data_IF_292821617709
#
_entry.id   IF_292821617709
#
_cell.length_a   1.000
_cell.length_b   1.000
_cell.length_c   1.000
_cell.angle_alpha   90.00
_cell.angle_beta   90.00
_cell.angle_gamma   90.00
#
_symmetry.space_group_name_H-M   'P 1'
#
loop_
_entity.id
_entity.type
_entity.pdbx_description
1 polymer ?
#
# COMPACT_ATOMS: atom_id res chain seq x y z
N UNK A 1 0.67 -19.32 28.52
CA UNK A 1 -0.73 -20.24 28.30
C UNK A 1 0.26 -21.04 26.91
N UNK A 2 -0.34 -22.70 27.31
CA UNK A 2 0.25 -23.23 26.04
C UNK A 2 -0.15 -23.12 24.33
N UNK A 3 0.27 -23.48 23.41
CA UNK A 3 -0.45 -23.02 22.31
C UNK A 3 -0.06 -23.61 21.23
N UNK A 4 -0.63 -23.46 19.84
CA UNK A 4 -0.34 -24.24 18.38
C UNK A 4 -0.42 -23.47 17.28
N UNK A 5 -0.18 -23.62 16.29
CA UNK A 5 -0.64 -23.27 15.10
C UNK A 5 -0.89 -24.71 13.63
N UNK A 6 -2.54 -24.05 13.22
CA UNK A 6 -2.63 -25.04 12.08
C UNK A 6 -1.26 -25.53 11.26
N UNK A 7 -1.20 -27.44 11.21
CA UNK A 7 -0.64 -26.93 9.99
C UNK A 7 0.88 -26.38 9.96
N UNK A 8 1.05 -26.62 8.50
CA UNK A 8 2.39 -26.15 7.53
C UNK A 8 3.62 -26.55 8.41
N UNK A 9 3.62 -27.84 8.57
CA UNK A 9 4.83 -28.47 9.50
C UNK A 9 5.79 -28.65 8.34
N UNK A 10 6.87 -27.76 8.20
CA UNK A 10 8.16 -28.00 7.37
C UNK A 10 9.02 -29.13 7.95
N UNK A 11 9.32 -29.11 9.47
CA UNK A 11 10.64 -29.87 9.66
C UNK A 11 10.48 -30.35 11.11
N UNK A 12 10.75 -31.33 11.62
CA UNK A 12 10.58 -31.23 12.70
C UNK A 12 12.48 -31.98 13.67
N UNK A 13 12.85 -31.58 14.76
CA UNK A 13 14.05 -31.26 15.61
C UNK A 13 13.51 -32.13 17.07
N UNK A 14 14.15 -33.25 17.29
CA UNK A 14 14.60 -33.16 18.55
C UNK A 14 15.50 -32.28 19.37
N UNK A 15 14.42 -31.84 20.31
CA UNK A 15 15.21 -30.61 21.26
C UNK A 15 14.02 -30.10 22.66
N UNK A 16 15.00 -28.85 23.44
CA UNK A 16 14.09 -28.92 24.41
C UNK A 16 13.51 -27.74 23.76
N UNK A 17 12.23 -27.29 24.49
CA UNK A 17 11.19 -26.09 24.02
C UNK A 17 11.71 -24.53 24.55
N UNK A 18 13.23 -24.23 25.60
CA UNK A 18 13.74 -23.33 24.85
C UNK A 18 14.82 -22.94 24.11
N UNK A 19 14.92 -24.43 23.22
CA UNK A 19 16.00 -23.79 22.48
C UNK A 19 14.80 -24.15 20.98
N UNK A 20 13.91 -24.38 20.40
CA UNK A 20 12.81 -24.33 20.00
C UNK A 20 12.49 -23.31 18.82
N UNK A 21 12.92 -21.74 19.32
CA UNK A 21 13.36 -20.93 18.51
C UNK A 21 14.47 -20.79 17.69
N UNK A 22 15.19 -21.17 18.65
CA UNK A 22 16.84 -21.44 18.01
C UNK A 22 16.60 -22.09 16.69
N UNK A 23 15.95 -23.25 16.31
CA UNK A 23 16.13 -24.53 15.76
C UNK A 23 15.29 -23.65 14.68
N UNK A 24 14.03 -23.21 15.14
CA UNK A 24 13.18 -22.57 13.71
C UNK A 24 13.97 -21.73 12.92
N UNK A 25 14.97 -20.06 13.94
CA UNK A 25 16.07 -19.47 13.40
C UNK A 25 16.60 -19.66 11.86
N UNK A 26 17.41 -21.55 12.55
CA UNK A 26 18.40 -21.22 11.79
C UNK A 26 17.95 -22.33 10.62
N UNK A 27 16.36 -23.05 10.45
CA UNK A 27 15.91 -23.83 9.66
C UNK A 27 15.36 -22.59 8.62
N UNK A 28 15.83 -22.44 7.38
CA UNK A 28 15.62 -22.01 6.40
C UNK A 28 14.18 -22.16 5.51
N UNK A 29 13.23 -21.41 5.62
CA UNK A 29 11.83 -20.84 5.26
C UNK A 29 10.72 -21.58 7.06
N UNK A 30 11.61 -21.16 7.96
CA UNK A 30 10.99 -21.43 9.55
C UNK A 30 10.30 -20.26 9.59
N UNK A 31 8.91 -19.74 9.70
CA UNK A 31 8.07 -18.74 10.24
C UNK A 31 7.98 -18.50 11.20
N UNK A 32 7.40 -19.93 12.22
CA UNK A 32 6.66 -19.63 13.42
C UNK A 32 7.37 -21.29 13.57
N UNK A 33 6.82 -21.79 14.79
CA UNK A 33 7.11 -23.41 15.80
C UNK A 33 6.10 -23.57 16.73
N UNK A 34 5.93 -24.66 17.23
CA UNK A 34 5.45 -25.26 17.86
C UNK A 34 6.12 -26.12 18.51
N UNK A 35 6.42 -26.68 19.98
CA UNK A 35 7.41 -27.61 20.95
C UNK A 35 5.90 -28.57 21.62
N UNK A 36 6.39 -29.53 21.87
CA UNK A 36 6.06 -30.22 22.20
C UNK A 36 6.53 -31.55 22.84
N UNK A 37 6.29 -32.59 24.16
CA UNK A 37 7.00 -33.72 24.80
C UNK A 37 7.05 -34.96 23.49
N UNK A 38 6.41 -34.96 22.86
CA UNK A 38 6.79 -35.78 21.60
C UNK A 38 8.30 -36.18 21.69
N UNK A 39 8.60 -37.58 21.68
CA UNK A 39 9.59 -38.43 22.03
C UNK A 39 10.65 -37.51 22.76
N UNK A 40 10.61 -37.14 24.01
CA UNK A 40 11.37 -36.45 24.79
C UNK A 40 11.43 -35.04 24.47
N UNK A 41 10.51 -34.34 23.23
CA UNK A 41 10.85 -32.73 23.42
C UNK A 41 11.03 -32.96 21.84
N UNK A 42 10.07 -32.51 21.33
CA UNK A 42 10.31 -32.31 19.52
C UNK A 42 9.53 -30.85 19.24
N UNK A 43 10.54 -30.37 18.27
CA UNK A 43 10.00 -28.98 17.95
C UNK A 43 9.83 -28.91 16.58
N UNK A 44 8.64 -28.68 16.35
CA UNK A 44 7.83 -28.47 14.61
C UNK A 44 8.10 -27.17 14.34
N UNK A 45 8.86 -27.36 13.80
CA UNK A 45 9.38 -26.22 12.58
C UNK A 45 7.87 -25.78 11.64
N UNK A 46 7.90 -24.51 11.24
CA UNK A 46 6.35 -24.63 10.47
C UNK A 46 7.02 -22.96 9.67
N UNK A 47 6.26 -22.96 8.42
CA UNK A 47 6.60 -22.08 7.06
C UNK A 47 5.13 -21.12 7.31
N UNK A 48 4.95 -20.12 6.59
CA UNK A 48 4.02 -19.26 6.23
C UNK A 48 3.96 -17.84 6.78
N UNK A 49 2.52 -17.07 6.65
CA UNK A 49 2.27 -15.84 7.04
C UNK A 49 1.90 -15.94 8.03
N UNK A 50 2.49 -15.73 9.55
CA UNK A 50 1.18 -16.20 10.61
C UNK A 50 1.95 -14.70 11.83
N UNK A 51 0.94 -14.82 12.75
CA UNK A 51 1.37 -13.89 13.90
C UNK A 51 1.32 -14.49 15.00
N UNK A 52 1.44 -13.54 16.36
CA UNK A 52 1.51 -14.33 17.56
C UNK A 52 0.12 -14.49 17.65
N UNK A 53 -1.03 -13.74 16.92
CA UNK A 53 -2.41 -14.05 17.45
C UNK A 53 -3.46 -15.14 16.60
N UNK A 54 -2.26 -15.63 15.80
CA UNK A 54 -2.66 -17.03 15.11
C UNK A 54 -2.72 -18.11 15.93
N UNK A 55 -2.37 -18.18 16.93
CA UNK A 55 -2.02 -18.98 17.39
C UNK A 55 -3.10 -19.50 18.19
N UNK A 56 -3.52 -20.77 18.97
CA UNK A 56 -4.62 -20.83 19.14
C UNK A 56 -3.74 -21.83 20.68
N UNK A 57 -4.55 -21.58 21.96
CA UNK A 57 -4.29 -22.26 22.98
C UNK A 57 -4.90 -23.49 22.69
N UNK A 58 -3.99 -24.44 23.86
CA UNK A 58 -4.02 -25.98 23.74
C UNK A 58 -4.25 -26.28 25.19
N UNK A 59 -4.50 -27.48 25.22
CA UNK A 59 -5.31 -27.57 26.61
C UNK A 59 -3.98 -28.87 27.34
N UNK A 60 -3.17 -28.66 26.58
CA UNK A 60 -1.78 -29.77 26.59
C UNK A 60 -0.73 -28.54 27.31
N UNK A 61 -0.48 -28.87 28.49
CA UNK A 61 0.75 -27.27 29.28
C UNK A 61 1.93 -27.67 28.78
N UNK A 62 2.12 -28.66 28.35
CA UNK A 62 3.71 -28.79 27.74
C UNK A 62 3.89 -27.78 26.65
N UNK A 63 2.85 -28.02 25.57
CA UNK A 63 2.87 -26.99 24.56
C UNK A 63 3.17 -25.65 24.40
N UNK A 64 4.36 -25.70 23.42
CA UNK A 64 4.88 -24.08 23.46
C UNK A 64 4.76 -23.90 22.15
N UNK A 65 4.56 -22.44 21.61
CA UNK A 65 4.51 -21.91 20.51
C UNK A 65 4.89 -20.51 20.17
N UNK A 66 5.69 -20.10 18.93
CA UNK A 66 6.58 -19.00 19.02
C UNK A 66 6.23 -18.57 17.15
N UNK A 67 6.74 -17.01 17.04
CA UNK A 67 6.49 -16.69 16.09
C UNK A 67 7.66 -16.05 15.88
N UNK A 68 9.00 -16.50 15.05
CA UNK A 68 10.22 -15.69 14.54
C UNK A 68 10.17 -14.71 13.98
N UNK A 69 10.20 -13.28 15.01
CA UNK A 69 10.73 -12.17 14.84
C UNK A 69 12.08 -12.44 14.05
N UNK A 70 12.03 -12.71 12.42
CA UNK A 70 13.50 -12.39 12.45
C UNK A 70 14.39 -11.15 12.40
N UNK A 71 15.04 -10.70 13.17
CA UNK A 71 15.98 -9.62 13.17
C UNK A 71 16.76 -9.72 12.38
N UNK A 72 16.83 -10.62 11.52
CA UNK A 72 17.96 -10.40 10.16
C UNK A 72 16.96 -11.26 8.71
N UNK A 73 15.61 -10.65 9.15
CA UNK A 73 14.96 -10.37 7.84
C UNK A 73 15.20 -9.29 7.27
N UNK A 74 16.33 -9.59 5.75
CA UNK A 74 16.22 -8.22 4.93
C UNK A 74 14.86 -8.28 3.99
N UNK A 75 15.12 -7.12 3.62
CA UNK A 75 13.83 -6.84 3.03
C UNK A 75 14.20 -7.05 1.51
N UNK A 76 13.60 -7.89 0.75
CA UNK A 76 13.80 -8.30 -0.18
C UNK A 76 12.85 -7.37 -1.27
N UNK A 77 13.25 -6.86 -2.68
CA UNK A 77 12.54 -6.26 -3.63
C UNK A 77 12.05 -7.54 -4.30
N UNK A 78 10.47 -7.67 -4.34
CA UNK A 78 9.58 -8.97 -4.71
C UNK A 78 9.21 -7.88 -6.26
N UNK A 79 8.87 -6.91 -6.30
CA UNK A 79 8.26 -6.71 -7.79
C UNK A 79 8.99 -5.35 -7.56
N UNK A 80 9.04 -4.75 -9.14
CA UNK A 80 9.04 -3.47 -9.55
C UNK A 80 8.54 -3.20 -10.88
N UNK A 81 8.20 -1.67 -10.74
CA UNK A 81 8.50 -1.09 -12.14
C UNK A 81 8.96 0.32 -12.25
N UNK A 82 9.74 0.67 -12.69
CA UNK A 82 10.80 1.74 -13.29
C UNK A 82 10.49 2.64 -14.63
N UNK A 83 9.00 2.16 -15.09
CA UNK A 83 8.64 3.02 -16.51
C UNK A 83 9.91 3.20 -17.50
N UNK A 84 10.91 2.44 -17.65
CA UNK A 84 11.95 2.48 -18.43
C UNK A 84 12.02 2.85 -20.26
N UNK A 85 10.71 2.92 -20.54
CA UNK A 85 10.98 2.74 -22.20
C UNK A 85 9.71 4.41 -22.23
N UNK A 86 9.35 4.68 -24.16
CA UNK A 86 8.35 5.61 -23.96
C UNK A 86 7.06 4.90 -24.68
N UNK A 87 5.75 5.33 -24.52
CA UNK A 87 4.63 4.46 -24.81
C UNK A 87 3.43 4.57 -23.73
N UNK A 88 2.25 3.44 -24.19
CA UNK A 88 1.90 3.17 -23.46
C UNK A 88 2.33 2.44 -22.37
N UNK A 89 1.22 1.70 -21.34
CA UNK A 89 1.34 1.43 -20.21
C UNK A 89 1.27 -0.31 -20.35
N UNK A 90 2.03 -0.71 -19.31
CA UNK A 90 2.00 -2.51 -19.93
C UNK A 90 1.48 -3.17 -18.90
N UNK A 91 0.68 -3.50 -20.00
CA UNK A 91 -0.41 -4.50 -18.99
C UNK A 91 -0.84 -5.86 -18.71
N UNK A 92 0.61 -5.99 -18.33
CA UNK A 92 0.69 -7.17 -17.42
C UNK A 92 1.28 -6.41 -16.09
N UNK A 93 1.01 -5.35 -15.69
CA UNK A 93 1.70 -4.76 -14.82
C UNK A 93 0.40 -4.14 -14.29
N UNK A 94 -0.47 -3.12 -14.83
CA UNK A 94 -1.82 -2.17 -14.52
C UNK A 94 -2.71 -2.81 -15.13
N UNK A 95 -3.68 -2.21 -14.64
CA UNK A 95 -4.99 -2.02 -15.49
C UNK A 95 -5.71 -0.47 -15.35
N UNK A 96 -6.44 -0.12 -16.12
CA UNK A 96 -7.36 1.15 -16.11
C UNK A 96 -8.64 0.90 -15.25
N UNK A 97 -8.66 1.96 -14.57
CA UNK A 97 -10.30 1.90 -13.61
C UNK A 97 -10.70 3.47 -15.16
N UNK A 98 -12.29 3.02 -15.70
CA UNK A 98 -12.63 3.83 -16.29
C UNK A 98 -13.55 4.22 -16.55
N UNK A 99 -13.99 5.37 -16.61
CA UNK A 99 -15.17 6.49 -16.58
C UNK A 99 -15.04 7.36 -15.59
N UNK A 100 -16.66 8.12 -15.82
CA UNK A 100 -16.65 9.86 -15.19
C UNK A 100 -17.96 9.90 -13.93
N UNK A 101 -17.79 8.39 -13.68
CA UNK A 101 -19.25 8.73 -12.55
C UNK A 101 -19.15 9.23 -11.45
N UNK A 102 -17.82 9.89 -11.25
CA UNK A 102 -17.80 11.00 -9.89
C UNK A 102 -17.01 9.91 -8.65
N UNK A 103 -17.05 8.78 -8.74
CA UNK A 103 -16.24 8.17 -8.22
C UNK A 103 -16.03 8.30 -6.58
N UNK A 104 -17.40 8.08 -6.38
CA UNK A 104 -17.66 8.36 -4.70
C UNK A 104 -17.62 9.95 -3.86
N UNK A 105 -16.86 10.60 -4.73
CA UNK A 105 -16.72 11.95 -4.16
C UNK A 105 -16.79 12.89 -4.98
N UNK A 106 -17.99 12.91 -5.84
CA UNK A 106 -18.36 14.13 -6.70
C UNK A 106 -17.29 14.32 -7.88
N UNK A 107 -16.21 13.81 -8.36
CA UNK A 107 -14.97 13.87 -9.17
C UNK A 107 -15.52 14.55 -10.22
N UNK A 108 -14.65 14.93 -11.03
CA UNK A 108 -15.35 15.83 -12.28
C UNK A 108 -14.47 15.20 -13.84
N UNK A 109 -13.71 14.20 -13.42
CA UNK A 109 -13.18 14.13 -15.05
C UNK A 109 -13.56 12.94 -14.87
N UNK A 110 -13.43 12.11 -16.20
CA UNK A 110 -13.31 10.81 -16.98
C UNK A 110 -11.89 10.12 -16.88
N UNK A 111 -12.04 9.39 -15.76
CA UNK A 111 -11.25 8.35 -16.08
C UNK A 111 -10.89 7.55 -17.35
N UNK A 112 -9.77 8.03 -18.30
CA UNK A 112 -9.99 6.93 -19.88
C UNK A 112 -9.14 5.39 -19.81
N UNK A 113 -9.39 4.96 -20.80
CA UNK A 113 -8.59 3.69 -21.28
C UNK A 113 -7.41 3.65 -22.03
N UNK A 114 -6.37 3.49 -21.35
CA UNK A 114 -5.22 3.39 -21.82
C UNK A 114 -5.11 4.36 -22.68
N UNK A 115 -5.07 5.22 -22.62
CA UNK A 115 -4.88 7.38 -23.73
C UNK A 115 -3.73 7.36 -23.12
N UNK A 116 -3.00 7.95 -24.16
CA UNK A 116 -1.32 8.40 -23.92
C UNK A 116 -1.02 9.43 -23.17
N UNK A 117 -2.28 10.29 -24.01
CA UNK A 117 -2.23 11.95 -23.29
C UNK A 117 -2.96 12.02 -21.89
N UNK A 118 -3.34 10.81 -20.86
CA UNK A 118 -3.48 10.33 -19.60
C UNK A 118 -2.76 9.78 -19.10
N UNK A 119 -2.24 8.66 -19.12
CA UNK A 119 -1.47 7.76 -18.88
C UNK A 119 -0.48 7.50 -19.88
N UNK A 120 1.40 7.40 -19.61
CA UNK A 120 2.39 7.17 -21.12
C UNK A 120 3.11 7.33 -19.76
N UNK A 121 4.57 6.03 -20.67
CA UNK A 121 5.44 6.13 -20.27
C UNK A 121 6.55 7.14 -20.86
N UNK A 122 7.74 7.67 -20.04
CA UNK A 122 8.60 8.96 -21.42
C UNK A 122 10.15 8.47 -20.73
N UNK A 123 10.95 8.50 -21.39
CA UNK A 123 12.39 9.01 -20.79
C UNK A 123 12.68 9.99 -20.49
N UNK A 124 13.19 10.04 -19.62
CA UNK A 124 14.25 11.30 -19.27
C UNK A 124 14.83 11.68 -20.42
N UNK A 125 15.16 12.95 -20.45
CA UNK A 125 15.80 13.41 -21.36
C UNK A 125 17.23 12.87 -21.07
N UNK A 126 18.19 12.01 -22.21
CA UNK A 126 19.30 11.73 -22.26
C UNK A 126 19.34 10.27 -21.76
N UNK A 127 18.45 9.78 -21.29
CA UNK A 127 18.38 8.82 -20.44
C UNK A 127 17.89 7.10 -20.76
N UNK A 128 18.12 6.31 -20.47
CA UNK A 128 17.37 5.16 -20.69
C UNK A 128 16.71 5.00 -19.69
N UNK A 129 16.50 5.85 -18.52
CA UNK A 129 15.72 5.75 -17.57
C UNK A 129 14.47 6.31 -17.67
N UNK A 130 13.34 5.93 -17.45
CA UNK A 130 12.02 6.71 -17.40
C UNK A 130 11.36 7.05 -16.35
N UNK A 131 9.37 7.21 -16.70
CA UNK A 131 8.58 8.03 -15.71
C UNK A 131 7.44 7.47 -16.43
N UNK A 132 6.66 7.01 -15.37
CA UNK A 132 5.27 7.13 -15.62
C UNK A 132 4.85 9.00 -15.75
N UNK A 133 3.88 9.18 -16.58
CA UNK A 133 3.11 10.36 -16.63
C UNK A 133 1.38 10.00 -16.44
N UNK A 134 1.06 10.30 -15.13
CA UNK A 134 -0.46 10.31 -15.09
C UNK A 134 -0.44 11.64 -15.45
N UNK A 135 -1.56 12.74 -16.33
CA UNK A 135 -2.05 13.56 -16.82
C UNK A 135 -3.25 14.06 -16.87
N UNK A 136 -3.48 15.18 -15.87
CA UNK A 136 -5.08 15.50 -16.14
C UNK A 136 -4.94 16.66 -17.11
N UNK A 137 -5.98 16.42 -17.77
CA UNK A 137 -6.14 17.68 -18.92
C UNK A 137 -7.87 18.65 -18.92
N UNK A 138 -8.36 19.37 -19.55
CA UNK A 138 -9.20 19.64 -19.98
C UNK A 138 -9.48 19.72 -21.06
N UNK A 139 -10.80 18.76 -21.24
CA UNK A 139 -10.88 18.18 -22.55
C UNK A 139 -12.38 17.81 -22.28
N UNK A 140 -13.62 17.57 -23.01
CA UNK A 140 -14.48 17.19 -23.20
C UNK A 140 -14.45 16.01 -23.82
N UNK A 141 -15.10 15.02 -22.88
CA UNK A 141 -15.24 13.55 -22.95
C UNK A 141 -16.65 12.62 -22.18
N UNK A 142 -17.11 12.47 -23.23
CA UNK A 142 -18.36 11.78 -22.76
C UNK A 142 -18.91 12.71 -21.68
N UNK A 143 -19.42 12.75 -20.97
CA UNK A 143 -20.58 13.59 -20.34
C UNK A 143 -19.24 14.49 -19.17
N UNK A 144 -18.18 14.34 -19.22
CA UNK A 144 -16.87 15.14 -18.44
C UNK A 144 -16.40 16.79 -19.16
N UNK A 145 -15.94 17.48 -18.30
CA UNK A 145 -15.14 18.46 -19.33
C UNK A 145 -13.57 18.42 -19.01
N UNK A 146 -13.39 17.32 -18.15
CA UNK A 146 -11.95 16.78 -17.99
C UNK A 146 -11.49 15.46 -17.99
N UNK A 147 -10.48 15.39 -18.23
CA UNK A 147 -10.02 13.44 -18.26
C UNK A 147 -8.76 13.33 -18.09
N UNK A 148 -8.44 12.45 -17.12
CA UNK A 148 -7.42 11.50 -16.29
C UNK A 148 -7.07 9.95 -16.59
N UNK A 149 -6.06 9.80 -15.46
CA UNK A 149 -6.40 8.52 -15.77
C UNK A 149 -5.67 7.76 -14.16
N UNK A 150 -6.19 6.62 -14.08
CA UNK A 150 -6.42 5.71 -12.85
C UNK A 150 -6.04 4.66 -12.58
N UNK A 151 -4.92 3.88 -12.30
CA UNK A 151 -3.86 3.34 -12.99
C UNK A 151 -4.42 2.29 -11.72
N UNK A 152 -4.30 0.78 -11.71
CA UNK A 152 -4.10 0.08 -10.88
C UNK A 152 -3.46 -1.39 -11.04
N UNK A 153 -2.83 -1.78 -10.31
CA UNK A 153 -2.17 -2.80 -9.88
C UNK A 153 -2.52 -4.23 -9.96
N UNK A 154 -2.08 -4.93 -11.14
CA UNK A 154 -2.77 -6.32 -11.26
C UNK A 154 -1.93 -7.59 -10.20
N UNK A 155 -0.89 -6.70 -10.10
CA UNK A 155 -0.35 -7.79 -8.54
C UNK A 155 -1.15 -6.98 -7.06
N UNK A 156 -1.07 -8.02 -5.98
CA UNK A 156 -1.34 -7.54 -4.79
C UNK A 156 -0.79 -8.35 -3.71
N UNK A 157 -0.37 -7.63 -2.91
CA UNK A 157 0.36 -7.98 -1.25
C UNK A 157 -0.19 -8.20 -0.18
N UNK A 158 0.24 -8.74 0.45
CA UNK A 158 -0.69 -8.57 2.20
C UNK A 158 0.70 -8.31 2.51
N UNK A 159 0.93 -7.47 3.47
CA UNK A 159 1.96 -6.96 4.25
C UNK A 159 3.64 -6.76 3.19
N UNK A 160 3.92 -6.04 3.28
CA UNK A 160 5.13 -5.49 3.31
C UNK A 160 5.61 -4.08 3.38
N UNK A 161 6.76 -4.04 1.84
CA UNK A 161 7.35 -2.49 2.11
C UNK A 161 6.84 -1.87 0.35
N UNK A 162 5.81 -0.87 0.70
CA UNK A 162 6.18 -0.55 -0.81
C UNK A 162 6.25 1.28 -1.08
N UNK A 163 7.32 1.22 -1.75
CA UNK A 163 7.65 2.42 -1.90
C UNK A 163 7.61 3.08 -3.27
N UNK A 164 7.37 4.42 -3.48
CA UNK A 164 6.55 5.32 -4.64
C UNK A 164 7.45 6.08 -4.97
N UNK A 165 8.63 6.30 -5.53
CA UNK A 165 9.14 7.60 -6.25
C UNK A 165 8.23 8.65 -6.84
N UNK A 166 7.81 9.62 -6.23
CA UNK A 166 7.17 10.45 -7.18
C UNK A 166 7.38 11.94 -7.32
N UNK A 167 7.07 12.60 -7.70
CA UNK A 167 6.70 14.16 -7.83
C UNK A 167 5.45 14.47 -8.34
N UNK A 168 5.01 15.38 -7.31
CA UNK A 168 3.13 15.85 -7.78
C UNK A 168 3.05 16.87 -7.84
N UNK A 169 1.87 16.73 -8.75
CA UNK A 169 1.36 17.98 -9.48
C UNK A 169 0.61 19.30 -8.54
N UNK A 170 0.93 20.83 -8.75
CA UNK A 170 0.20 21.82 -8.13
C UNK A 170 -1.08 21.76 -9.17
N UNK A 171 -1.63 22.82 -8.05
CA UNK A 171 -3.14 23.40 -9.11
C UNK A 171 -4.17 23.38 -8.22
N UNK A 172 -5.26 24.52 -8.30
CA UNK A 172 -6.36 24.30 -7.50
C UNK A 172 -7.66 23.65 -8.25
N UNK A 173 -7.79 22.82 -7.54
CA UNK A 173 -8.59 21.69 -8.31
C UNK A 173 -8.12 20.23 -8.36
N UNK A 174 -6.80 19.99 -8.42
CA UNK A 174 -6.10 18.48 -8.47
C UNK A 174 -6.26 18.49 -7.03
N UNK A 175 -6.38 16.75 -7.45
CA UNK A 175 -6.10 15.40 -6.12
C UNK A 175 -5.61 14.23 -6.53
N UNK A 176 -3.87 14.26 -6.91
CA UNK A 176 -3.37 13.18 -6.91
C UNK A 176 -3.42 12.21 -5.51
N UNK A 177 -3.36 11.01 -5.86
CA UNK A 177 -3.46 10.02 -4.85
C UNK A 177 -2.26 8.94 -5.26
N UNK A 178 -1.89 8.72 -4.68
CA UNK A 178 -0.99 7.21 -4.26
C UNK A 178 -1.59 6.39 -2.99
N UNK A 179 -2.16 5.12 -3.63
CA UNK A 179 -3.23 4.34 -2.57
C UNK A 179 -3.53 3.12 -2.67
N UNK A 180 -3.95 2.27 -1.78
CA UNK A 180 -4.39 0.79 -1.99
C UNK A 180 -5.54 0.62 -1.58
N UNK A 181 -6.26 -0.52 -2.23
CA UNK A 181 -7.52 -1.14 -2.14
C UNK A 181 -7.25 -2.70 -2.03
N UNK A 182 -8.42 -2.97 -1.36
CA UNK A 182 -8.53 -4.44 -1.09
C UNK A 182 -8.68 -5.26 -2.36
N UNK A 183 -8.15 -6.35 -2.35
CA UNK A 183 -8.77 -6.90 -3.58
C UNK A 183 -10.16 -7.52 -3.75
N UNK A 184 -10.38 -7.78 -2.75
CA UNK A 184 -11.80 -8.53 -2.62
C UNK A 184 -12.76 -8.07 -1.36
N UNK A 185 -14.03 -8.28 -1.19
CA UNK A 185 -14.90 -8.07 -0.36
C UNK A 185 -14.66 -9.72 0.23
N UNK A 186 -14.10 -9.43 1.39
CA UNK A 186 -14.15 -10.59 2.71
C UNK A 186 -14.84 -10.58 3.71
N UNK A 187 -15.12 -9.61 4.53
CA UNK A 187 -15.89 -9.44 5.85
C UNK A 187 -17.58 -9.50 5.86
N UNK A 188 -17.51 -8.34 5.04
CA UNK A 188 -18.72 -8.43 4.84
C UNK A 188 -19.54 -8.13 3.94
N UNK A 189 -20.55 -7.81 3.48
CA UNK A 189 -21.85 -7.67 1.95
C UNK A 189 -21.38 -6.32 1.05
N UNK A 190 -20.62 -5.46 2.20
CA UNK A 190 -20.05 -4.17 1.50
C UNK A 190 -18.64 -4.34 1.18
N UNK A 191 -18.45 -3.57 0.09
CA UNK A 191 -16.74 -3.36 -0.16
C UNK A 191 -15.85 -2.67 0.88
N UNK A 192 -16.75 -1.28 0.32
CA UNK A 192 -15.88 -0.02 1.08
C UNK A 192 -17.11 0.50 2.11
N UNK A 193 -16.98 1.05 3.36
CA UNK A 193 -15.44 0.80 3.70
C UNK A 193 -14.57 -0.58 4.55
N UNK A 194 -15.33 -1.70 4.51
CA UNK A 194 -15.53 -2.67 5.46
C UNK A 194 -14.01 -3.43 5.40
N UNK A 195 -14.00 -3.60 3.66
CA UNK A 195 -12.20 -4.16 3.28
C UNK A 195 -10.80 -3.26 3.45
N UNK A 196 -11.08 -2.00 4.03
CA UNK A 196 -9.98 -1.06 4.42
C UNK A 196 -9.74 -0.47 3.19
N UNK A 197 -8.98 0.09 3.27
CA UNK A 197 -8.20 1.72 2.29
C UNK A 197 -6.75 2.02 2.91
N UNK A 198 -6.04 2.39 2.70
CA UNK A 198 -4.95 2.23 3.00
C UNK A 198 -4.54 3.93 1.62
N UNK A 199 -4.17 5.09 2.49
CA UNK A 199 -3.88 6.27 1.41
C UNK A 199 -2.44 6.62 1.75
N UNK A 200 -1.25 5.98 1.05
CA UNK A 200 0.00 6.58 1.20
C UNK A 200 0.34 8.06 1.10
N UNK A 201 -0.41 8.19 0.35
CA UNK A 201 -0.30 9.97 -0.51
C UNK A 201 -1.16 10.32 -1.23
N UNK A 202 -1.82 11.42 -0.23
CA UNK A 202 -2.86 12.41 -0.86
C UNK A 202 -2.48 13.60 -1.03
N UNK A 203 -2.57 14.61 -1.85
CA UNK A 203 -2.60 15.87 -1.70
C UNK A 203 -3.65 16.33 -2.62
N UNK A 204 -4.11 17.65 -2.27
CA UNK A 204 -5.10 18.72 -2.61
C UNK A 204 -4.23 19.67 -3.31
N UNK A 205 -4.61 20.13 -4.53
CA UNK A 205 -3.25 21.27 -5.63
C UNK A 205 -3.81 22.75 -5.12
N UNK A 206 -4.69 22.98 -4.21
CA UNK A 206 -4.81 24.23 -3.44
C UNK A 206 -4.17 24.84 -2.14
N UNK A 207 -3.87 23.44 -1.88
CA UNK A 207 -2.41 23.42 -1.07
C UNK A 207 -1.15 22.06 -0.67
N UNK A 208 -0.59 22.86 -2.10
CA UNK A 208 -0.04 21.75 -2.91
C UNK A 208 1.73 21.72 -1.94
N UNK A 209 1.49 21.84 -0.62
CA UNK A 209 2.59 21.20 -0.31
C UNK A 209 2.29 20.46 0.98
N UNK A 210 0.92 20.32 1.55
CA UNK A 210 0.27 19.61 2.33
C UNK A 210 0.16 18.20 1.33
N UNK A 211 1.50 17.32 1.82
CA UNK A 211 0.83 15.61 1.79
C UNK A 211 0.06 15.18 3.05
N UNK A 212 -1.04 14.07 2.86
CA UNK A 212 -1.82 13.69 3.87
C UNK A 212 -1.74 12.29 3.40
N UNK A 213 -1.90 11.31 4.86
CA UNK A 213 -1.90 9.95 4.84
C UNK A 213 -2.88 9.91 5.72
N UNK A 214 -3.77 8.56 5.32
CA UNK A 214 -4.78 8.13 5.84
C UNK A 214 -5.02 6.63 5.84
N UNK A 215 -6.18 6.14 6.69
CA UNK A 215 -6.84 4.46 6.37
C UNK A 215 -7.79 4.40 6.98
N UNK A 216 -8.82 4.04 5.93
CA UNK A 216 -9.92 3.71 6.34
C UNK A 216 -10.35 2.27 6.50
N UNK A 217 -11.47 2.25 7.46
CA UNK A 217 -12.14 0.88 7.91
C UNK A 217 -13.24 0.97 8.10
N UNK A 218 -14.14 0.11 8.63
CA UNK A 218 -15.75 0.15 8.92
C UNK A 218 -15.77 1.17 10.10
N UNK A 219 -14.65 0.72 11.27
CA UNK A 219 -14.96 1.31 12.31
C UNK A 219 -14.59 2.97 11.89
N UNK A 220 -13.62 3.32 11.32
CA UNK A 220 -13.13 4.96 11.19
C UNK A 220 -12.79 4.83 9.32
N UNK A 221 -13.91 5.87 9.12
CA UNK A 221 -14.11 6.45 7.65
C UNK A 221 -14.23 7.75 7.36
N UNK A 222 -13.77 8.64 6.58
CA UNK A 222 -14.34 10.01 6.21
C UNK A 222 -16.15 9.80 6.26
N UNK A 223 -16.89 9.03 6.13
CA UNK A 223 -18.18 9.58 5.95
C UNK A 223 -18.61 9.48 7.77
N UNK A 224 -17.43 9.03 8.67
CA UNK A 224 -17.97 8.86 10.02
C UNK A 224 -16.88 10.68 10.68
N UNK A 225 -16.25 11.01 9.94
CA UNK A 225 -15.21 11.70 10.58
C UNK A 225 -14.51 11.21 11.36
N UNK A 226 -13.76 10.45 11.08
CA UNK A 226 -13.07 9.66 12.75
C UNK A 226 -12.19 8.91 12.27
N UNK A 227 -11.67 8.55 10.60
CA UNK A 227 -10.46 8.20 10.45
C UNK A 227 -9.28 8.46 10.79
N UNK A 228 -8.25 7.61 10.67
CA UNK A 228 -6.45 7.98 11.45
C UNK A 228 -6.02 8.33 10.18
N UNK A 229 -6.01 9.84 9.98
CA UNK A 229 -5.02 10.69 9.44
C UNK A 229 -4.40 11.46 10.06
N UNK A 230 -3.18 12.06 9.06
CA UNK A 230 -2.05 12.78 9.57
C UNK A 230 -1.36 13.63 8.54
N UNK A 231 -1.10 14.73 8.38
CA UNK A 231 -0.36 15.72 6.99
C UNK A 231 1.33 15.83 7.97
N UNK A 232 1.97 16.40 6.76
CA UNK A 232 3.42 17.22 6.86
C UNK A 232 3.31 18.01 5.85
N UNK A 233 3.59 18.95 5.89
CA UNK A 233 4.57 20.05 4.86
C UNK A 233 5.80 19.14 4.11
N UNK A 234 5.53 19.11 2.88
CA UNK A 234 6.98 19.06 2.28
C UNK A 234 7.30 19.87 0.88
N UNK A 235 7.83 21.13 1.39
CA UNK A 235 8.21 22.05 0.67
C UNK A 235 8.68 22.30 -0.87
N UNK A 236 9.11 20.76 -1.24
CA UNK A 236 9.62 20.68 -2.72
C UNK A 236 8.50 19.37 -3.33
N UNK A 237 7.70 19.12 -2.46
CA UNK A 237 6.73 17.95 -3.44
C UNK A 237 6.88 17.85 -4.73
N UNK A 238 6.05 18.79 -5.32
CA UNK A 238 5.84 19.72 -6.66
C UNK A 238 6.74 19.93 -7.47
N UNK A 239 8.54 20.42 -6.66
CA UNK A 239 9.46 20.44 -8.15
C UNK A 239 10.42 19.38 -7.70
N UNK A 240 10.50 18.15 -6.98
CA UNK A 240 11.45 17.36 -6.69
C UNK A 240 10.69 15.81 -6.22
N UNK A 241 11.43 15.03 -7.23
CA UNK A 241 10.42 13.71 -6.91
C UNK A 241 11.12 13.07 -5.15
N UNK A 242 9.95 12.50 -4.67
CA UNK A 242 10.13 12.27 -3.44
C UNK A 242 9.84 10.55 -2.97
N UNK A 243 10.03 9.66 -2.17
CA UNK A 243 9.86 8.45 -2.08
C UNK A 243 8.62 8.73 -0.80
N UNK A 244 7.43 8.05 -1.40
CA UNK A 244 6.60 7.53 -0.18
C UNK A 244 6.66 6.64 0.12
N UNK A 245 6.80 6.04 1.17
CA UNK A 245 7.13 4.95 2.04
C UNK A 245 5.11 4.33 2.96
N UNK A 246 5.37 3.15 2.41
CA UNK A 246 4.56 2.38 3.10
C UNK A 246 5.25 1.20 3.38
N UNK A 247 5.61 0.76 5.19
CA UNK A 247 6.22 0.07 6.05
C UNK A 247 4.12 -0.78 6.34
N UNK A 248 3.91 -1.82 5.91
CA UNK A 248 2.77 -2.38 6.70
C UNK A 248 3.08 -4.10 6.96
N UNK A 249 2.57 -4.28 7.85
CA UNK A 249 2.79 -5.70 8.54
C UNK A 249 1.76 -6.23 9.54
N UNK A 250 1.81 -7.47 10.19
CA UNK A 250 0.14 -7.74 10.78
C UNK A 250 -0.07 -6.74 11.88
N UNK A 251 0.66 -5.73 12.83
CA UNK A 251 0.92 -4.99 13.86
C UNK A 251 0.58 -3.39 13.60
N UNK A 252 1.44 -3.05 12.74
CA UNK A 252 0.95 -1.94 12.22
C UNK A 252 1.07 -1.56 10.88
N UNK A 253 0.50 -0.27 10.47
CA UNK A 253 0.86 0.27 9.24
C UNK A 253 1.34 2.03 9.70
N UNK A 254 2.46 2.06 8.94
CA UNK A 254 3.55 3.40 8.63
C UNK A 254 4.06 3.78 7.78
N UNK A 255 3.49 5.11 7.34
CA UNK A 255 4.04 5.86 6.69
C UNK A 255 4.79 7.10 6.72
N UNK A 256 5.77 7.43 5.45
CA UNK A 256 6.93 8.05 5.41
C UNK A 256 6.84 8.70 4.38
N UNK A 257 7.31 9.69 4.46
CA UNK A 257 7.96 10.82 2.67
C UNK A 257 9.30 10.87 3.31
N UNK A 258 10.24 10.63 2.05
CA UNK A 258 11.89 11.10 2.24
C UNK A 258 11.86 11.28 0.76
N UNK A 259 13.68 10.97 0.11
CA UNK A 259 14.22 11.34 -0.78
C UNK A 259 15.04 10.25 -1.03
N UNK A 260 16.02 9.90 -1.94
CA UNK A 260 17.05 9.12 -1.99
C UNK A 260 17.95 8.92 -1.21
N UNK A 261 18.13 9.92 -0.47
CA UNK A 261 19.11 9.55 0.56
C UNK A 261 18.36 8.98 2.07
N UNK A 262 17.18 9.27 2.18
CA UNK A 262 16.70 8.82 3.10
C UNK A 262 15.25 8.52 3.09
N UNK A 263 14.57 7.38 2.28
CA UNK A 263 13.35 7.10 2.15
C UNK A 263 12.26 7.45 3.61
N UNK A 264 12.67 7.05 4.57
CA UNK A 264 12.22 7.46 5.94
C UNK A 264 12.26 8.56 6.84
N UNK A 265 13.02 9.65 6.14
CA UNK A 265 12.99 10.89 7.13
C UNK A 265 12.14 11.44 7.58
N UNK A 266 11.06 11.38 7.33
CA UNK A 266 9.62 11.79 7.84
C UNK A 266 8.49 10.74 7.95
N UNK A 267 7.62 10.54 8.84
CA UNK A 267 6.87 9.72 9.43
C UNK A 267 5.49 10.63 9.33
N UNK A 268 4.60 10.38 8.93
CA UNK A 268 3.34 11.19 8.36
C UNK A 268 2.33 10.63 9.35
N UNK A 269 2.20 8.65 9.63
CA UNK A 269 1.21 8.40 10.25
C UNK A 269 2.05 6.83 10.89
N UNK A 270 1.11 6.73 11.91
CA UNK A 270 1.46 4.99 12.56
C UNK A 270 -0.28 4.88 12.93
N UNK A 271 -0.40 3.55 12.72
CA UNK A 271 -1.77 3.12 13.04
C UNK A 271 -1.21 1.21 13.34
N UNK A 272 -1.77 1.27 14.68
CA UNK A 272 -1.35 -0.18 15.32
C UNK A 272 -2.64 -1.37 15.36
N UNK A 273 -2.46 -1.85 15.17
CA UNK A 273 -3.33 -3.32 15.07
C UNK A 273 -4.44 -3.12 16.73
N UNK A 274 -5.51 -3.09 16.08
CA UNK A 274 -6.40 -2.78 17.63
C UNK A 274 -8.08 -3.51 17.00
N UNK A 275 -8.41 -4.44 17.96
CA UNK A 275 -9.63 -4.71 17.46
C UNK A 275 -9.95 -5.84 16.52
N UNK A 276 -10.98 -6.64 16.19
CA UNK A 276 -11.36 -7.32 14.77
C UNK A 276 -11.54 -6.54 13.46
N UNK A 277 -11.55 -6.80 12.56
CA UNK A 277 -11.78 -6.55 10.92
C UNK A 277 -12.55 -5.10 11.03
N UNK A 278 -13.07 -4.82 11.89
CA UNK A 278 -13.90 -3.25 11.68
C UNK A 278 -13.20 -2.50 11.79
N UNK A 279 -12.29 -2.63 12.71
CA UNK A 279 -11.02 -1.99 13.01
C UNK A 279 -9.58 -1.82 12.03
N UNK A 280 -9.25 -3.26 11.94
CA UNK A 280 -7.94 -3.97 11.24
C UNK A 280 -8.13 -4.71 10.27
N UNK A 281 -8.97 -4.49 8.90
CA UNK A 281 -9.08 -5.15 7.73
C UNK A 281 -7.57 -5.33 7.10
N UNK A 282 -6.87 -5.08 7.36
CA UNK A 282 -5.57 -4.86 6.83
C UNK A 282 -4.87 -5.81 7.22
N UNK A 283 -5.30 -7.57 6.90
CA UNK A 283 -4.99 -8.66 6.76
C UNK A 283 -5.15 -9.48 5.54
N UNK A 284 -5.57 -9.06 4.22
CA UNK A 284 -5.88 -9.63 3.03
C UNK A 284 -5.10 -8.84 1.75
N UNK A 285 -5.25 -9.23 0.93
CA UNK A 285 -4.12 -8.69 -0.29
C UNK A 285 -4.69 -7.13 -0.90
N UNK A 286 -3.62 -6.61 -0.98
CA UNK A 286 -4.18 -4.91 -1.82
C UNK A 286 -3.33 -4.79 -2.94
N UNK A 287 -4.38 -4.02 -3.69
CA UNK A 287 -3.42 -3.75 -5.17
C UNK A 287 -3.08 -2.33 -4.98
N UNK A 288 -2.28 -1.62 -5.72
CA UNK A 288 -2.18 -0.23 -5.66
C UNK A 288 -3.06 0.51 -6.40
N UNK A 289 -3.14 1.68 -6.12
CA UNK A 289 -3.88 2.45 -7.37
C UNK A 289 -2.74 4.31 -7.33
N UNK A 290 -2.68 4.58 -8.84
CA UNK A 290 -2.42 5.76 -8.95
C UNK A 290 -3.09 6.59 -9.63
N UNK A 291 -3.84 7.81 -9.29
CA UNK A 291 -4.79 8.75 -9.92
C UNK A 291 -4.25 9.93 -9.81
N UNK A 292 -4.73 11.09 -10.94
CA UNK A 292 -4.58 12.47 -10.33
C UNK A 292 -6.65 12.72 -10.54
N UNK A 293 -7.67 13.12 -9.44
CA UNK A 293 -8.74 13.31 -9.39
C UNK A 293 -8.71 14.76 -10.10
N UNK A 294 -10.03 15.57 -10.49
CA UNK A 294 -10.01 16.79 -10.83
C UNK A 294 -11.48 17.07 -10.03
N UNK A 295 -11.37 17.91 -9.19
CA UNK A 295 -12.65 18.60 -8.25
C UNK A 295 -12.94 17.55 -7.42
N UNK A 296 -14.28 17.08 -6.72
CA UNK A 296 -14.24 16.02 -6.08
C UNK A 296 -14.90 17.00 -4.82
N UNK A 297 -15.54 16.45 -3.87
CA UNK A 297 -15.62 17.06 -2.55
C UNK A 297 -14.75 17.90 -1.72
N UNK A 298 -13.39 17.28 -2.12
CA UNK A 298 -12.33 17.93 -1.27
C UNK A 298 -11.05 18.27 -2.42
N UNK A 299 -10.77 17.76 -3.35
CA UNK A 299 -10.00 18.34 -4.50
C UNK A 299 -10.52 19.63 -5.11
N UNK A 300 -11.84 19.64 -5.22
CA UNK A 300 -12.51 21.09 -5.46
C UNK A 300 -13.18 22.16 -4.49
N UNK A 301 -13.15 21.68 -2.99
CA UNK A 301 -13.03 22.37 -2.10
C UNK A 301 -13.10 23.97 -2.36
N UNK A 302 -12.20 24.38 -2.86
CA UNK A 302 -11.89 25.43 -3.53
C UNK A 302 -11.97 25.88 -4.75
N UNK A 303 -12.70 24.95 -4.97
CA UNK A 303 -13.27 25.28 -6.99
C UNK A 303 -12.17 24.22 -7.54
N UNK A 304 -11.91 24.80 -8.93
CA UNK A 304 -11.28 24.41 -10.13
C UNK A 304 -10.43 25.64 -11.17
N UNK A 305 -9.09 25.49 -11.26
CA UNK A 305 -8.47 26.61 -11.59
C UNK A 305 -8.53 25.78 -13.20
N UNK A 306 -8.70 26.27 -14.22
CA UNK A 306 -9.24 26.24 -15.29
C UNK A 306 -8.03 26.45 -16.22
N UNK A 307 -7.01 27.26 -16.15
CA UNK A 307 -5.77 27.95 -16.46
C UNK A 307 -5.05 27.22 -15.85
N UNK A 308 -4.62 25.39 -15.04
CA UNK A 308 -3.30 25.16 -14.71
C UNK A 308 -3.18 23.97 -15.67
N UNK A 309 -4.45 23.72 -16.09
CA UNK A 309 -4.28 22.90 -17.43
C UNK A 309 -3.59 22.52 -18.82
N UNK A 310 -2.70 21.83 -19.15
CA UNK A 310 -2.72 20.27 -18.84
C UNK A 310 -1.63 20.39 -17.43
N UNK A 311 -1.79 19.45 -16.40
CA UNK A 311 -0.93 19.36 -14.84
C UNK A 311 -0.57 17.66 -14.94
N UNK A 312 0.28 17.33 -14.52
CA UNK A 312 0.66 15.72 -14.50
C UNK A 312 1.60 15.16 -13.25
N UNK A 313 1.30 14.23 -12.45
CA UNK A 313 2.02 13.31 -11.87
C UNK A 313 3.27 12.71 -12.55
N UNK A 314 4.30 12.48 -11.96
CA UNK A 314 5.41 12.04 -12.54
C UNK A 314 5.70 10.84 -11.42
N UNK A 315 5.55 9.42 -11.65
CA UNK A 315 6.09 8.07 -10.84
C UNK A 315 7.81 7.73 -11.78
N UNK A 316 8.89 8.14 -11.24
CA UNK A 316 10.34 7.25 -11.37
C UNK A 316 9.94 5.93 -11.37
N UNK A 317 9.44 5.64 -9.88
CA UNK A 317 9.60 3.95 -10.08
C UNK A 317 8.24 3.55 -8.77
N UNK A 318 7.91 2.08 -8.87
CA UNK A 318 7.24 2.05 -7.57
C UNK A 318 7.88 0.31 -7.49
N UNK A 319 7.96 0.35 -6.14
CA UNK A 319 8.61 -0.98 -5.78
C UNK A 319 7.84 -1.70 -4.61
N UNK A 320 7.64 -2.71 -4.60
CA UNK A 320 7.53 -3.63 -3.36
C UNK A 320 8.62 -4.34 -3.16
N UNK A 321 8.92 -4.82 -1.12
CA UNK A 321 9.98 -5.51 -0.66
C UNK A 321 8.94 -6.40 0.43
N UNK A 322 9.06 -7.95 0.53
CA UNK A 322 8.72 -8.29 1.57
C UNK A 322 10.21 -8.54 2.12
N UNK A 323 9.93 -8.83 3.71
CA UNK A 323 10.90 -9.61 4.83
C UNK A 323 11.26 -10.97 4.18
N UNK A 324 12.38 -11.74 3.81
CA UNK A 324 12.62 -13.13 3.86
C UNK A 324 13.43 -13.81 4.64
#
# INVERSE_FOLDING_TARGET
MSCDFRGNDLSNARTSGELCSKKCSETQGCTHFAWNQYNGGTCWMKSGAVSKNDAFSTNDPNMACGVIENSNSEWVRVWEDNFDWNGGIDPNRWEFDVGGGGWGNNEQQYYTNNRLENARCELFPGSRNGRLIVEARRENMENRQYTSARLKSKVKWTYGRLQIRAKLPDGRGLWPALWMLPEKQTYSNTYWPDNGEIDLMEQVGYDPLRVVSTVHTQAYNHMKGNQPTNSIIVNDAVTNFKIYTLDWNVDKIEMFVGDDANPFANRILVWNKQGDWTQWPFDKPFFILINIAVGGSWGGSQGIDNNIFPRRMEIDWVRFYQRR
#
